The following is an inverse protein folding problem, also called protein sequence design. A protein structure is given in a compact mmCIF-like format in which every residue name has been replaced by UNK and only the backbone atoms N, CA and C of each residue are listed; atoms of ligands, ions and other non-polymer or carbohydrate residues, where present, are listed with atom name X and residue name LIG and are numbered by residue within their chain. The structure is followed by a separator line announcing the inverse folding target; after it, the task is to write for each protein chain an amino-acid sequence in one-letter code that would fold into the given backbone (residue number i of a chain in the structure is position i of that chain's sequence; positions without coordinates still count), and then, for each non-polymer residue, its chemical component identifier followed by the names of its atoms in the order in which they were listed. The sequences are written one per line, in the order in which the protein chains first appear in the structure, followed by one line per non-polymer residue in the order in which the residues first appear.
data_IF_832515253127
#
_entry.id   IF_832515253127
#
_cell.length_a   1.000
_cell.length_b   1.000
_cell.length_c   1.000
_cell.angle_alpha   90.00
_cell.angle_beta   90.00
_cell.angle_gamma   90.00
#
_symmetry.space_group_name_H-M   'P 1'
#
loop_
_entity.id
_entity.type
_entity.pdbx_description
1 polymer ?
#
# COMPACT_ATOMS: atom_id res chain seq x y z
N UNK A 1 3.08 -41.66 10.08
CA UNK A 1 2.43 -40.67 9.13
C UNK A 1 0.97 -40.62 9.30
N UNK A 2 0.75 -39.40 9.08
CA UNK A 2 -1.06 -39.85 8.42
C UNK A 2 -1.49 -40.59 7.16
N UNK A 3 -2.45 -41.69 8.07
CA UNK A 3 -2.97 -42.47 7.10
C UNK A 3 -3.11 -41.56 5.46
N UNK A 4 -2.20 -42.11 4.19
CA UNK A 4 -2.79 -41.31 3.42
C UNK A 4 -1.30 -40.99 2.27
N UNK A 5 -0.99 -40.15 3.15
CA UNK A 5 0.26 -39.30 2.75
C UNK A 5 1.75 -39.59 2.67
N UNK A 6 1.78 -40.18 1.71
CA UNK A 6 3.52 -40.85 1.05
C UNK A 6 3.65 -39.67 0.33
N UNK A 7 5.04 -39.39 1.56
CA UNK A 7 6.22 -38.08 1.13
C UNK A 7 7.00 -38.37 0.12
N UNK A 8 7.53 -38.23 -1.07
CA UNK A 8 8.42 -38.68 -1.92
C UNK A 8 9.12 -37.46 -1.98
N UNK A 9 10.89 -37.50 -1.74
CA UNK A 9 11.55 -36.01 -1.90
C UNK A 9 12.43 -36.34 -2.90
N UNK A 10 12.35 -35.77 -4.02
CA UNK A 10 13.96 -35.84 -5.10
C UNK A 10 14.92 -35.76 -4.67
N UNK A 11 16.13 -36.09 -4.96
CA UNK A 11 17.22 -35.84 -4.90
C UNK A 11 17.70 -34.43 -4.98
N UNK A 12 17.16 -33.79 -5.99
CA UNK A 12 17.16 -32.20 -5.96
C UNK A 12 16.59 -31.68 -4.94
N UNK A 13 15.03 -31.88 -4.23
CA UNK A 13 14.67 -31.39 -2.95
C UNK A 13 15.25 -31.47 -1.96
N UNK A 14 16.23 -32.83 -1.36
CA UNK A 14 16.53 -33.45 -0.65
C UNK A 14 18.05 -32.02 -0.13
N UNK A 15 18.87 -32.13 -1.58
CA UNK A 15 19.87 -31.26 -1.71
C UNK A 15 19.48 -29.68 -1.24
N UNK A 16 18.24 -29.32 -1.98
CA UNK A 16 18.06 -27.82 -1.33
C UNK A 16 17.38 -27.76 -0.07
N UNK A 17 16.80 -28.69 0.26
CA UNK A 17 16.41 -28.87 1.73
C UNK A 17 17.44 -28.64 3.22
N UNK A 18 18.96 -29.55 2.42
CA UNK A 18 20.08 -29.61 3.19
C UNK A 18 20.56 -28.66 2.87
N UNK A 19 20.49 -27.80 2.16
CA UNK A 19 21.40 -26.37 1.84
C UNK A 19 20.70 -25.13 3.07
N UNK A 20 19.41 -25.53 2.72
CA UNK A 20 18.36 -24.57 3.44
C UNK A 20 18.51 -24.43 5.19
N UNK A 21 18.73 -25.93 5.43
CA UNK A 21 18.78 -25.61 7.15
C UNK A 21 20.50 -25.69 7.36
N UNK A 22 21.29 -25.93 6.89
CA UNK A 22 22.76 -25.01 6.97
C UNK A 22 23.04 -23.75 6.79
N UNK A 23 22.23 -22.93 5.79
CA UNK A 23 22.11 -21.88 5.77
C UNK A 23 21.97 -20.86 7.36
N UNK A 24 22.84 -20.48 8.05
CA UNK A 24 22.70 -19.82 9.10
C UNK A 24 21.95 -18.00 8.79
N UNK A 25 21.61 -17.60 7.43
CA UNK A 25 20.93 -16.61 8.17
C UNK A 25 19.56 -16.64 7.00
N UNK A 26 19.27 -18.21 6.90
CA UNK A 26 17.92 -18.87 6.62
C UNK A 26 16.90 -18.29 7.58
N UNK A 27 15.91 -17.83 7.64
CA UNK A 27 14.55 -17.32 8.41
C UNK A 27 14.36 -18.82 9.37
N UNK A 28 14.13 -18.91 10.63
CA UNK A 28 14.31 -20.18 11.76
C UNK A 28 12.93 -21.08 11.05
N UNK A 29 12.03 -19.87 10.58
CA UNK A 29 10.47 -20.75 9.61
C UNK A 29 10.54 -21.68 8.81
N UNK A 30 11.98 -21.38 7.85
CA UNK A 30 11.90 -22.03 6.80
C UNK A 30 12.83 -22.93 7.26
N UNK A 31 13.89 -23.32 8.16
CA UNK A 31 14.16 -24.43 8.44
C UNK A 31 13.94 -25.32 9.37
N UNK A 32 13.15 -25.08 10.52
CA UNK A 32 11.99 -26.09 10.72
C UNK A 32 11.27 -26.78 9.85
N UNK A 33 11.12 -26.13 9.00
CA UNK A 33 9.76 -26.73 8.07
C UNK A 33 10.36 -27.82 7.21
N UNK A 34 12.06 -27.23 6.93
CA UNK A 34 12.70 -27.94 5.92
C UNK A 34 12.67 -29.92 6.70
N UNK A 35 13.11 -29.18 8.19
CA UNK A 35 13.87 -30.44 9.02
C UNK A 35 12.68 -31.35 8.89
N UNK A 36 11.61 -31.06 9.25
CA UNK A 36 10.03 -31.48 9.01
C UNK A 36 10.24 -32.73 8.00
N UNK A 37 9.96 -32.33 6.89
CA UNK A 37 10.18 -32.79 5.55
C UNK A 37 11.20 -33.86 5.23
N UNK A 38 12.54 -33.20 5.86
CA UNK A 38 13.88 -34.38 5.23
C UNK A 38 13.50 -35.69 6.29
N UNK A 39 12.93 -35.12 7.77
CA UNK A 39 12.81 -36.45 8.77
C UNK A 39 11.75 -37.34 8.62
N UNK A 40 11.10 -36.88 7.85
CA UNK A 40 9.78 -37.71 7.06
C UNK A 40 10.12 -38.75 6.21
N UNK A 41 10.90 -37.82 5.25
CA UNK A 41 11.58 -38.64 4.34
C UNK A 41 12.87 -39.98 4.80
N UNK A 42 13.12 -39.62 5.74
CA UNK A 42 14.08 -40.49 6.48
C UNK A 42 13.26 -41.89 7.46
N UNK A 43 11.91 -41.55 7.40
CA UNK A 43 10.47 -42.30 7.76
C UNK A 43 10.76 -42.42 8.95
N UNK A 44 11.33 -40.94 9.95
CA UNK A 44 11.08 -40.85 11.02
C UNK A 44 9.61 -40.40 11.44
N UNK A 45 8.78 -41.52 12.54
CA UNK A 45 7.53 -41.08 12.96
C UNK A 45 7.40 -40.17 13.63
N UNK A 46 6.19 -39.36 13.42
CA UNK A 46 5.86 -38.06 13.74
C UNK A 46 5.47 -37.52 15.01
N UNK A 47 5.57 -38.79 15.62
CA UNK A 47 5.91 -38.36 17.51
C UNK A 47 6.94 -37.67 17.95
N UNK A 48 8.08 -38.58 17.10
CA UNK A 48 9.61 -38.40 16.99
C UNK A 48 10.22 -36.85 16.29
N UNK A 49 9.25 -36.64 14.98
CA UNK A 49 9.75 -35.37 14.54
C UNK A 49 8.94 -34.12 15.58
N UNK A 50 7.90 -34.42 16.13
CA UNK A 50 7.31 -33.73 17.35
C UNK A 50 8.31 -33.51 18.26
N UNK A 51 8.86 -34.08 18.84
CA UNK A 51 10.12 -33.81 19.70
C UNK A 51 11.63 -33.33 19.63
N UNK A 52 11.44 -33.45 17.74
CA UNK A 52 12.79 -33.07 17.75
C UNK A 52 12.65 -31.28 17.37
N UNK A 53 11.51 -31.48 16.61
CA UNK A 53 11.15 -30.04 16.14
C UNK A 53 10.75 -29.27 17.23
N UNK A 54 10.10 -29.68 18.21
CA UNK A 54 9.04 -29.03 19.12
C UNK A 54 7.70 -28.75 18.34
N UNK A 55 7.76 -29.04 17.59
CA UNK A 55 6.46 -28.48 16.83
C UNK A 55 5.14 -29.28 17.03
N UNK A 56 4.00 -28.83 17.37
CA UNK A 56 2.78 -29.69 17.24
C UNK A 56 2.27 -30.33 15.84
N UNK A 57 1.79 -31.94 16.09
CA UNK A 57 1.01 -32.49 15.21
C UNK A 57 0.76 -32.07 14.27
N UNK A 58 -0.27 -31.44 14.41
CA UNK A 58 -1.11 -30.59 13.14
C UNK A 58 -0.40 -29.36 12.57
N UNK A 59 0.58 -28.80 12.60
CA UNK A 59 2.34 -28.07 12.54
C UNK A 59 2.62 -28.76 11.51
N UNK A 60 3.29 -30.08 12.11
CA UNK A 60 4.04 -31.39 11.08
C UNK A 60 3.63 -31.53 9.74
N UNK A 61 1.80 -31.83 10.00
CA UNK A 61 0.51 -32.64 9.03
C UNK A 61 0.82 -31.26 7.64
N UNK A 62 0.31 -30.54 8.23
CA UNK A 62 0.54 -28.87 7.35
C UNK A 62 1.81 -28.71 6.26
N UNK A 63 2.82 -29.42 7.10
CA UNK A 63 4.01 -28.70 6.00
C UNK A 63 4.26 -30.14 5.58
N UNK A 64 3.88 -31.15 6.39
CA UNK A 64 3.75 -33.00 4.83
C UNK A 64 2.92 -32.49 3.81
N UNK A 65 1.40 -31.75 4.15
CA UNK A 65 0.86 -31.82 3.42
C UNK A 65 1.23 -30.88 2.22
N UNK A 66 1.46 -29.75 2.43
CA UNK A 66 1.45 -29.17 1.43
C UNK A 66 3.25 -29.20 0.97
N UNK A 67 4.21 -29.58 1.64
CA UNK A 67 5.31 -30.26 0.28
C UNK A 67 4.67 -31.25 -0.59
N UNK A 68 4.13 -32.26 -0.03
CA UNK A 68 3.24 -33.22 -1.19
C UNK A 68 2.22 -32.24 -2.48
N UNK A 69 1.84 -31.07 -1.76
CA UNK A 69 1.03 -30.41 -3.07
C UNK A 69 2.13 -29.21 -3.64
N UNK A 70 3.21 -28.59 -3.23
CA UNK A 70 4.01 -27.75 -3.68
C UNK A 70 5.16 -27.12 -3.72
N UNK A 71 5.59 -28.96 -3.50
CA UNK A 71 7.26 -29.08 -3.06
C UNK A 71 7.98 -28.08 -2.19
N UNK A 72 9.20 -27.78 -2.37
CA UNK A 72 10.19 -27.07 -1.83
C UNK A 72 9.37 -25.81 -1.82
N UNK A 73 9.60 -24.87 -2.85
CA UNK A 73 8.64 -23.50 -2.68
C UNK A 73 7.19 -23.59 -1.92
N UNK A 74 6.66 -24.35 -1.41
CA UNK A 74 5.69 -24.17 -0.49
C UNK A 74 6.13 -24.43 0.93
N UNK A 75 7.10 -24.09 0.79
CA UNK A 75 7.53 -24.44 2.54
C UNK A 75 8.18 -22.97 2.63
N UNK A 76 8.37 -22.31 1.63
CA UNK A 76 9.24 -20.95 1.57
C UNK A 76 7.85 -19.60 1.82
N UNK A 77 6.51 -20.29 1.45
CA UNK A 77 5.40 -18.93 1.27
C UNK A 77 4.68 -19.56 2.66
N UNK A 78 4.31 -18.55 3.21
CA UNK A 78 3.01 -18.26 4.48
C UNK A 78 1.77 -17.89 3.45
N UNK A 79 0.39 -18.76 3.43
CA UNK A 79 -0.65 -18.66 3.11
C UNK A 79 -1.52 -17.25 3.43
N UNK A 80 -1.66 -16.48 2.58
CA UNK A 80 -2.36 -15.02 2.92
C UNK A 80 -3.45 -15.54 3.42
N UNK A 81 -3.83 -15.10 4.57
CA UNK A 81 -4.96 -14.87 5.51
C UNK A 81 -5.68 -13.56 4.75
N UNK A 82 -6.78 -13.92 4.56
CA UNK A 82 -7.84 -13.22 4.52
C UNK A 82 -8.08 -12.27 5.48
N UNK A 83 -7.88 -10.78 5.37
CA UNK A 83 -8.67 -9.81 6.55
C UNK A 83 -9.64 -10.03 7.02
N UNK A 84 -9.73 -9.87 8.62
CA UNK A 84 -11.06 -10.79 9.38
C UNK A 84 -12.21 -9.39 8.62
N UNK A 85 -12.32 -8.62 8.61
CA UNK A 85 -13.36 -7.51 7.86
C UNK A 85 -12.69 -6.92 6.60
N UNK A 86 -13.82 -7.38 5.91
CA UNK A 86 -13.45 -7.29 4.26
C UNK A 86 -13.21 -6.02 4.17
N UNK A 87 -12.42 -5.34 2.89
CA UNK A 87 -11.99 -4.35 2.44
C UNK A 87 -13.12 -3.41 1.70
N UNK A 88 -13.32 -2.50 2.12
CA UNK A 88 -14.04 -1.89 1.84
C UNK A 88 -14.35 -2.04 -0.12
N UNK A 89 -15.29 -1.75 -0.30
CA UNK A 89 -15.50 -2.17 -2.17
C UNK A 89 -15.33 -1.24 -2.90
N UNK A 90 -14.61 -1.61 -4.51
CA UNK A 90 -14.13 0.06 -5.28
C UNK A 90 -15.19 0.88 -5.17
N UNK A 91 -16.57 0.77 -5.29
CA UNK A 91 -17.35 1.47 -5.78
C UNK A 91 -17.30 2.89 -4.50
N UNK A 92 -17.02 2.28 -3.34
CA UNK A 92 -17.01 3.24 -2.47
C UNK A 92 -15.54 4.09 -2.46
N UNK A 93 -14.40 3.77 -2.65
CA UNK A 93 -13.48 4.80 -3.02
C UNK A 93 -13.64 5.32 -4.32
N UNK A 94 -14.65 4.67 -5.14
CA UNK A 94 -15.01 5.63 -6.67
C UNK A 94 -16.05 6.68 -6.01
N UNK A 95 -16.65 6.50 -5.54
CA UNK A 95 -17.57 7.76 -4.60
C UNK A 95 -16.26 8.36 -3.86
N UNK A 96 -15.79 8.45 -2.91
CA UNK A 96 -14.67 9.45 -2.26
C UNK A 96 -13.92 10.13 -3.49
N UNK A 97 -13.48 9.18 -4.47
CA UNK A 97 -12.71 10.06 -5.36
C UNK A 97 -13.63 11.23 -5.79
N UNK A 98 -14.83 10.62 -6.63
CA UNK A 98 -15.74 11.45 -7.39
C UNK A 98 -16.32 13.14 -5.99
N UNK A 99 -16.77 12.20 -5.15
CA UNK A 99 -16.68 13.41 -4.24
C UNK A 99 -15.30 14.66 -3.78
N UNK A 100 -14.29 14.06 -3.80
CA UNK A 100 -13.13 14.53 -3.52
C UNK A 100 -12.85 15.93 -4.72
N UNK A 101 -14.05 15.98 -6.26
CA UNK A 101 -13.65 16.65 -7.06
C UNK A 101 -15.14 17.70 -7.14
N UNK A 102 -15.95 17.47 -6.35
CA UNK A 102 -16.93 18.24 -6.37
C UNK A 102 -16.57 19.57 -4.97
N UNK A 103 -17.25 20.67 -4.79
CA UNK A 103 -16.96 21.39 -3.58
C UNK A 103 -17.42 20.99 -2.31
N UNK A 104 -16.81 20.66 -1.40
CA UNK A 104 -17.32 20.62 0.28
C UNK A 104 -18.64 21.23 0.34
N UNK A 105 -20.00 20.65 0.97
CA UNK A 105 -20.65 21.51 1.54
C UNK A 105 -20.48 22.77 2.65
N UNK A 106 -21.13 24.01 2.70
CA UNK A 106 -20.65 24.75 3.72
C UNK A 106 -19.81 25.70 3.01
N UNK A 107 -19.56 26.54 3.69
CA UNK A 107 -18.78 28.30 3.79
C UNK A 107 -17.05 27.06 3.86
N UNK A 108 -16.61 26.19 3.54
CA UNK A 108 -15.32 25.87 3.72
C UNK A 108 -14.83 25.90 2.18
N UNK A 109 -13.47 26.37 2.04
CA UNK A 109 -12.64 26.20 1.22
C UNK A 109 -11.89 24.62 0.57
N UNK A 110 -11.84 23.63 1.22
CA UNK A 110 -11.59 22.36 0.96
C UNK A 110 -12.43 21.20 1.83
N UNK A 111 -11.88 19.85 1.41
CA UNK A 111 -12.63 18.70 2.10
C UNK A 111 -11.38 18.52 2.85
N UNK A 112 -12.58 18.48 4.18
CA UNK A 112 -11.86 17.95 5.69
C UNK A 112 -11.72 16.39 5.47
N UNK A 113 -11.32 15.90 6.07
CA UNK A 113 -11.41 14.57 6.21
C UNK A 113 -12.40 14.09 7.13
N UNK A 114 -12.86 14.42 8.13
CA UNK A 114 -13.98 14.36 8.86
C UNK A 114 -15.61 14.48 8.25
N UNK A 115 -15.78 15.68 7.08
CA UNK A 115 -16.92 16.06 6.50
C UNK A 115 -17.08 14.91 5.37
N UNK A 116 -15.78 14.46 4.48
CA UNK A 116 -15.78 13.56 3.79
C UNK A 116 -16.61 12.49 4.31
N UNK A 117 -15.63 11.71 5.53
CA UNK A 117 -16.12 10.57 6.36
C UNK A 117 -17.62 10.72 6.73
N UNK A 118 -18.33 11.56 6.94
CA UNK A 118 -19.69 11.86 7.10
C UNK A 118 -20.60 11.46 5.88
N UNK A 119 -19.56 12.41 4.76
CA UNK A 119 -20.73 12.39 3.75
C UNK A 119 -20.73 11.20 2.63
N UNK A 120 -19.46 10.02 2.55
CA UNK A 120 -19.31 9.05 2.50
C UNK A 120 -19.69 8.24 3.61
N UNK A 121 -20.30 7.78 4.50
CA UNK A 121 -20.74 7.46 5.33
C UNK A 121 -19.52 6.04 5.68
N UNK A 122 -18.23 6.06 6.13
CA UNK A 122 -16.76 5.71 5.81
C UNK A 122 -16.07 6.02 6.81
N UNK A 123 -15.56 5.62 8.02
CA UNK A 123 -14.17 6.18 8.78
C UNK A 123 -13.48 7.28 8.44
N UNK A 124 -12.57 8.32 8.72
CA UNK A 124 -11.87 9.18 8.49
C UNK A 124 -10.54 8.57 7.93
N UNK A 125 -10.00 7.42 9.46
CA UNK A 125 -8.98 6.52 8.73
C UNK A 125 -9.27 5.91 7.42
N UNK A 126 -10.31 5.56 6.92
CA UNK A 126 -10.72 4.67 4.94
C UNK A 126 -10.74 6.16 4.43
N UNK A 127 -10.83 7.27 4.54
CA UNK A 127 -10.97 8.48 3.66
C UNK A 127 -9.54 8.83 3.36
N UNK A 128 -8.56 9.14 4.37
CA UNK A 128 -7.13 9.70 4.71
C UNK A 128 -6.89 7.87 3.55
N UNK A 129 -6.90 6.71 3.63
CA UNK A 129 -6.51 5.69 2.82
C UNK A 129 -6.51 5.87 1.68
N UNK A 130 -7.75 6.01 0.92
CA UNK A 130 -8.42 6.11 -0.17
C UNK A 130 -7.78 7.69 -0.75
N UNK A 131 -7.55 8.64 -0.03
CA UNK A 131 -6.97 9.71 -0.56
C UNK A 131 -5.35 9.69 -0.96
N UNK A 132 -4.70 8.36 -0.04
CA UNK A 132 -3.02 8.34 0.01
C UNK A 132 -3.32 8.07 -1.10
N UNK A 133 -3.93 6.54 -1.68
CA UNK A 133 -3.60 5.53 -2.35
C UNK A 133 -4.04 6.10 -4.26
N UNK A 134 -4.87 7.80 -3.90
CA UNK A 134 -5.01 7.80 -5.51
C UNK A 134 -4.44 8.97 -5.66
N UNK A 135 -3.37 9.79 -4.20
CA UNK A 135 -2.36 10.65 -4.54
C UNK A 135 -3.54 12.16 -4.06
N UNK A 136 -4.73 12.09 -3.93
CA UNK A 136 -5.75 13.27 -3.70
C UNK A 136 -5.05 14.02 -2.25
N UNK A 137 -5.18 15.57 -2.66
CA UNK A 137 -4.33 16.34 -1.44
C UNK A 137 -5.55 17.89 -1.26
N UNK A 138 -6.42 17.35 -1.37
CA UNK A 138 -7.98 18.15 -1.46
C UNK A 138 -7.78 19.79 -0.44
N UNK A 139 -6.72 19.77 0.64
CA UNK A 139 -6.59 21.03 1.59
C UNK A 139 -5.30 22.03 0.52
N UNK A 140 -4.73 21.01 -0.35
CA UNK A 140 -3.61 21.72 -0.96
C UNK A 140 -4.32 22.04 -2.63
N UNK A 141 -4.46 23.67 -2.11
CA UNK A 141 -4.39 24.29 -3.35
C UNK A 141 -3.98 24.03 -4.65
N UNK A 142 -4.38 23.49 -5.71
CA UNK A 142 -3.73 23.46 -6.70
C UNK A 142 -4.46 24.25 -7.85
N UNK A 143 -5.05 25.55 -7.76
CA UNK A 143 -5.88 26.36 -8.84
C UNK A 143 -4.92 27.47 -8.92
N UNK A 144 -3.84 27.19 -10.29
CA UNK A 144 -3.61 28.46 -11.10
C UNK A 144 -4.66 29.25 -10.87
N UNK A 145 -5.09 30.71 -10.45
CA UNK A 145 -6.49 32.11 -10.66
C UNK A 145 -6.09 32.04 -12.06
N UNK A 146 -7.05 31.44 -12.80
CA UNK A 146 -6.90 31.86 -14.26
C UNK A 146 -8.15 32.99 -14.39
N UNK A 147 -8.35 33.83 -15.01
CA UNK A 147 -8.87 35.06 -14.84
C UNK A 147 -10.04 34.46 -15.94
N UNK A 148 -11.42 34.41 -15.49
CA UNK A 148 -12.55 34.45 -16.55
C UNK A 148 -12.42 35.01 -17.48
N UNK A 149 -12.19 36.34 -17.37
CA UNK A 149 -11.88 37.15 -18.61
C UNK A 149 -11.39 36.98 -19.61
N UNK A 150 -12.56 37.21 -20.85
CA UNK A 150 -12.35 37.17 -22.15
C UNK A 150 -10.98 37.89 -22.89
N UNK A 151 -10.83 38.76 -21.84
CA UNK A 151 -9.66 39.64 -22.66
C UNK A 151 -8.46 39.26 -21.76
N UNK A 152 -8.21 38.54 -20.82
CA UNK A 152 -7.07 37.64 -19.91
C UNK A 152 -5.73 37.95 -21.01
N UNK A 153 -5.67 37.50 -21.95
CA UNK A 153 -4.53 37.40 -22.50
C UNK A 153 -4.03 38.58 -23.02
N UNK A 154 -4.92 38.82 -24.03
CA UNK A 154 -4.59 40.76 -24.21
C UNK A 154 -4.23 41.72 -23.24
N UNK A 155 -4.75 40.97 -21.97
CA UNK A 155 -4.47 42.14 -20.74
C UNK A 155 -3.01 41.58 -19.98
N UNK A 156 -2.34 40.51 -19.95
CA UNK A 156 -1.37 40.09 -19.19
C UNK A 156 -0.90 40.26 -20.53
N UNK A 157 -0.65 40.28 -21.70
CA UNK A 157 0.80 40.69 -22.30
C UNK A 157 1.12 42.16 -22.43
N UNK A 158 -0.47 42.79 -22.24
CA UNK A 158 0.13 44.55 -22.13
C UNK A 158 0.51 44.68 -20.79
N UNK A 159 0.36 43.84 -19.80
CA UNK A 159 0.99 44.36 -18.71
C UNK A 159 2.65 43.53 -18.29
N UNK A 160 2.26 42.75 -18.82
CA UNK A 160 4.15 41.34 -19.10
C UNK A 160 4.82 42.53 -20.27
N UNK A 161 4.09 42.91 -21.20
CA UNK A 161 5.04 44.24 -22.10
C UNK A 161 5.98 45.31 -21.17
N UNK A 162 5.24 45.70 -20.36
CA UNK A 162 5.63 46.69 -19.91
C UNK A 162 6.94 46.69 -19.22
N UNK A 163 7.10 45.27 -18.61
CA UNK A 163 8.29 44.96 -17.89
C UNK A 163 9.63 44.09 -19.08
N UNK A 164 9.11 43.77 -20.29
CA UNK A 164 9.84 43.36 -21.24
C UNK A 164 10.33 44.27 -22.18
N UNK A 165 9.66 45.39 -22.55
CA UNK A 165 9.79 46.49 -23.23
C UNK A 165 9.33 47.68 -22.82
N UNK A 166 9.83 48.59 -21.26
CA UNK A 166 9.58 49.76 -21.05
C UNK A 166 9.86 50.49 -21.93
N UNK A 167 8.54 51.20 -22.23
CA UNK A 167 8.95 52.87 -22.80
C UNK A 167 9.77 53.44 -22.46
N UNK A 168 10.15 54.63 -23.10
CA UNK A 168 11.61 55.49 -23.11
C UNK A 168 11.32 55.98 -21.69
N UNK A 169 12.20 56.17 -20.83
CA UNK A 169 11.81 57.23 -19.60
C UNK A 169 10.64 56.54 -18.59
N UNK A 170 9.82 55.26 -18.78
CA UNK A 170 8.74 55.20 -17.89
C UNK A 170 9.61 54.53 -16.65
N UNK A 171 8.59 54.67 -16.17
CA UNK A 171 8.39 53.64 -14.66
C UNK A 171 7.76 52.86 -13.80
N UNK A 172 7.94 51.54 -13.79
CA UNK A 172 6.63 50.61 -13.65
C UNK A 172 6.53 50.38 -12.18
N UNK A 173 5.62 50.81 -11.71
CA UNK A 173 4.93 50.62 -10.40
C UNK A 173 4.33 49.51 -9.84
N UNK A 174 4.42 48.49 -8.80
CA UNK A 174 3.53 47.26 -8.89
C UNK A 174 3.18 47.41 -7.85
N UNK A 175 1.86 47.32 -7.15
CA UNK A 175 1.67 47.77 -5.43
C UNK A 175 0.43 46.30 -6.04
N UNK A 176 0.68 45.68 -4.90
CA UNK A 176 -0.11 44.33 -4.30
C UNK A 176 -0.52 44.80 -3.05
N UNK A 177 -1.67 45.03 -2.91
CA UNK A 177 -2.69 44.61 -1.50
C UNK A 177 -2.73 42.95 -0.80
N UNK A 178 -1.99 42.57 0.39
CA UNK A 178 -1.92 41.17 0.46
C UNK A 178 -2.50 41.40 2.17
N UNK A 179 -3.75 41.62 1.91
CA UNK A 179 -4.50 41.15 3.72
C UNK A 179 -3.78 40.25 4.25
N UNK A 180 -3.74 40.68 5.40
CA UNK A 180 -3.11 39.97 6.63
C UNK A 180 -1.56 39.46 6.65
N UNK A 181 -0.39 40.40 6.22
CA UNK A 181 0.47 40.91 6.39
C UNK A 181 0.87 42.66 6.69
N UNK A 182 1.32 42.12 8.21
CA UNK A 182 1.52 43.76 8.81
C UNK A 182 3.00 43.95 8.55
N UNK A 183 3.24 44.93 7.42
CA UNK A 183 4.81 45.44 7.46
C UNK A 183 5.62 45.76 8.67
N UNK A 184 6.33 45.36 8.64
CA UNK A 184 7.04 45.72 9.94
C UNK A 184 7.95 47.12 9.80
#
# INVERSE_FOLDING_TARGET
MRTGISLTVSSIDRQRLAALIRDRNAPQKHVWRAEIILLSADGVGTVAIMRQTGKSKTCVWRWQERFAEEGFEGLLRDKTRPSRIPPLGPEVAERVVALTLQDPPGETTHWTTDMMAQAAGISASAVRRIWKAHGLQPHRWRQFKLSNDPQFVPKLRNVVGLYVDPPAHAIVLSVDEKSQIQAL
#
